data_IF_078381084390
#
_entry.id   IF_078381084390
#
_cell.length_a   1.000
_cell.length_b   1.000
_cell.length_c   1.000
_cell.angle_alpha   90.00
_cell.angle_beta   90.00
_cell.angle_gamma   90.00
#
_symmetry.space_group_name_H-M   'P 1'
#
loop_
_entity.id
_entity.type
_entity.pdbx_description
1 polymer ?
#
# COMPACT_ATOMS: atom_id res chain seq x y z
N UNK A 1 20.49 -1.97 -0.68
CA UNK A 1 19.90 -1.74 -0.98
C UNK A 1 19.30 -1.07 -2.18
N UNK A 2 17.95 -1.30 -2.85
CA UNK A 2 18.09 -0.71 -4.51
C UNK A 2 16.95 0.36 -3.78
N UNK A 3 17.19 1.43 -4.73
CA UNK A 3 16.72 2.75 -4.90
C UNK A 3 15.47 3.10 -4.81
N UNK A 4 14.63 2.68 -3.94
CA UNK A 4 13.02 3.09 -3.78
C UNK A 4 12.84 4.17 -3.48
N UNK A 5 12.30 4.68 -4.11
CA UNK A 5 11.47 6.26 -4.08
C UNK A 5 10.10 6.60 -4.15
N UNK A 6 9.56 7.43 -3.05
CA UNK A 6 8.24 7.73 -2.61
C UNK A 6 7.88 8.44 -4.53
N UNK A 7 6.97 7.78 -5.31
CA UNK A 7 6.84 8.64 -6.53
C UNK A 7 5.41 9.26 -6.16
N UNK A 8 4.34 9.03 -5.76
CA UNK A 8 3.01 10.00 -5.40
C UNK A 8 2.88 9.22 -3.71
N UNK A 9 2.13 10.33 -3.46
CA UNK A 9 1.29 10.32 -2.02
C UNK A 9 0.13 11.19 -1.75
N UNK A 10 -0.99 10.32 -1.27
CA UNK A 10 -2.26 10.99 -1.13
C UNK A 10 -2.88 10.66 0.14
N UNK A 11 -3.19 11.74 0.95
CA UNK A 11 -4.20 11.16 1.91
C UNK A 11 -5.76 11.51 1.55
N UNK A 12 -6.11 10.24 1.59
CA UNK A 12 -7.39 9.73 1.76
C UNK A 12 -8.89 10.34 2.97
N UNK A 13 -9.76 10.65 2.63
CA UNK A 13 -10.89 10.33 3.45
C UNK A 13 -10.87 9.18 4.69
N UNK A 14 -10.94 10.07 5.82
CA UNK A 14 -10.67 8.98 7.40
C UNK A 14 -9.49 8.65 7.62
N UNK A 15 -8.28 9.48 7.06
CA UNK A 15 -6.99 9.66 7.50
C UNK A 15 -6.05 8.46 7.01
N UNK A 16 -6.48 7.68 5.77
CA UNK A 16 -5.31 6.84 5.33
C UNK A 16 -4.69 7.73 4.36
N UNK A 17 -3.69 7.00 4.03
CA UNK A 17 -2.18 7.52 3.34
C UNK A 17 -2.06 6.50 2.07
N UNK A 18 -2.42 7.05 0.68
CA UNK A 18 -2.01 5.79 -0.52
C UNK A 18 -0.92 6.58 -0.65
N UNK A 19 0.54 5.43 -1.10
CA UNK A 19 1.63 5.86 -1.63
C UNK A 19 1.85 4.71 -2.61
N UNK A 20 2.86 5.44 -3.62
CA UNK A 20 3.24 4.93 -4.56
C UNK A 20 4.73 4.82 -4.55
N UNK A 21 5.27 3.80 -4.34
CA UNK A 21 6.61 3.62 -4.20
C UNK A 21 7.20 2.58 -5.90
N UNK A 22 8.70 3.68 -6.25
CA UNK A 22 8.92 2.95 -7.56
C UNK A 22 10.27 2.42 -7.24
N UNK A 23 10.92 1.33 -7.75
CA UNK A 23 12.26 0.77 -8.23
C UNK A 23 12.67 0.64 -9.25
N UNK A 24 13.54 0.58 -9.36
CA UNK A 24 14.38 0.10 -11.32
C UNK A 24 15.09 -0.98 -10.70
N UNK A 25 14.95 -2.29 -11.26
CA UNK A 25 15.56 -3.41 -11.32
C UNK A 25 16.79 -3.60 -12.04
N UNK A 26 17.64 -4.28 -12.41
CA UNK A 26 18.97 -4.21 -12.50
C UNK A 26 19.00 -4.41 -14.16
N UNK A 27 17.58 -5.14 -14.98
CA UNK A 27 17.30 -5.28 -16.11
C UNK A 27 16.50 -3.88 -16.41
N UNK A 28 16.90 -3.35 -15.86
CA UNK A 28 16.41 -1.43 -16.56
C UNK A 28 14.40 -1.72 -16.52
N UNK A 29 13.82 -2.79 -15.65
CA UNK A 29 12.70 -2.62 -15.64
C UNK A 29 11.71 -1.99 -14.71
N UNK A 30 11.09 -0.84 -14.67
CA UNK A 30 10.33 0.04 -13.53
C UNK A 30 9.22 -1.36 -12.94
N UNK A 31 9.63 -1.36 -11.29
CA UNK A 31 8.49 -1.96 -11.12
C UNK A 31 7.85 -1.14 -9.73
N UNK A 32 6.98 -1.13 -9.62
CA UNK A 32 5.64 0.21 -8.65
C UNK A 32 4.89 -0.95 -7.65
N UNK A 33 4.73 -0.12 -6.68
CA UNK A 33 3.93 -1.01 -5.73
C UNK A 33 3.06 0.45 -4.93
N UNK A 34 1.73 0.23 -5.04
CA UNK A 34 0.62 0.99 -4.58
C UNK A 34 0.30 0.08 -3.28
N UNK A 35 0.92 1.33 -1.75
CA UNK A 35 0.14 0.74 -0.35
C UNK A 35 -1.09 1.81 0.49
N UNK A 36 -1.47 1.33 1.10
CA UNK A 36 -2.19 2.22 1.98
C UNK A 36 -1.88 2.35 3.21
N UNK A 37 -1.50 2.93 4.19
CA UNK A 37 -1.18 3.41 5.12
C UNK A 37 -2.70 4.30 6.18
N UNK A 38 -2.46 3.38 7.76
CA UNK A 38 -3.49 4.47 8.30
C UNK A 38 -2.82 5.32 9.48
N UNK A 39 -3.38 6.34 9.25
CA UNK A 39 -2.74 7.47 9.85
C UNK A 39 -2.57 7.37 11.55
N UNK A 40 -3.22 6.80 11.95
CA UNK A 40 -3.73 6.79 13.57
C UNK A 40 -3.30 5.36 14.43
N UNK A 41 -2.77 3.89 13.94
CA UNK A 41 -2.23 2.87 14.56
C UNK A 41 -1.02 2.34 15.00
N UNK A 42 -0.11 3.32 15.54
CA UNK A 42 1.11 3.15 16.00
C UNK A 42 1.37 1.86 16.37
N UNK A 43 -0.16 1.19 16.81
CA UNK A 43 0.30 -0.60 17.60
C UNK A 43 0.19 -1.35 16.52
N UNK A 44 -0.28 -1.29 15.17
CA UNK A 44 0.15 -1.70 14.39
C UNK A 44 1.27 -1.19 13.08
N UNK A 45 1.93 -0.62 13.41
CA UNK A 45 3.35 -0.36 12.86
C UNK A 45 4.70 -1.46 13.50
N UNK A 46 4.04 -1.45 14.50
CA UNK A 46 5.24 -3.21 15.27
C UNK A 46 4.93 -4.52 14.58
N UNK A 47 3.79 -4.42 13.79
CA UNK A 47 3.73 -6.18 13.38
C UNK A 47 2.89 -6.02 11.63
N UNK A 48 2.45 -5.32 11.07
CA UNK A 48 1.57 -5.22 10.27
C UNK A 48 2.12 -4.67 8.53
N UNK A 49 2.36 -5.37 7.94
CA UNK A 49 2.78 -5.05 6.42
C UNK A 49 1.08 -4.08 5.80
N UNK A 50 1.94 -3.03 5.37
CA UNK A 50 0.88 -1.77 5.00
C UNK A 50 0.08 -2.43 4.09
N UNK A 51 -1.22 -2.52 3.46
CA UNK A 51 -1.97 -3.25 2.85
C UNK A 51 -0.87 -3.19 1.38
N UNK A 52 -0.96 -3.88 0.64
CA UNK A 52 -0.29 -3.91 -0.47
C UNK A 52 -1.93 -4.26 -1.45
N UNK A 53 -2.08 -2.91 -2.13
CA UNK A 53 -3.24 -2.67 -2.94
C UNK A 53 -2.93 -3.07 -4.66
N UNK A 54 -1.81 -3.05 -5.09
CA UNK A 54 -1.29 -3.46 -6.23
C UNK A 54 0.09 -3.33 -6.60
N UNK A 55 0.84 -3.51 -7.87
CA UNK A 55 1.77 -3.93 -8.04
C UNK A 55 1.68 -3.73 -10.05
N UNK A 56 2.74 -2.51 -10.22
CA UNK A 56 2.56 -2.65 -11.77
C UNK A 56 4.50 -2.74 -12.00
N UNK A 57 4.85 -3.56 -12.90
CA UNK A 57 6.19 -3.80 -13.97
C UNK A 57 5.56 -2.86 -15.12
N UNK A 58 7.08 -2.33 -15.91
CA UNK A 58 6.92 -1.43 -16.71
C UNK A 58 7.98 -1.11 -17.38
N UNK A 59 8.44 -0.34 -18.93
CA UNK A 59 9.44 0.02 -19.68
C UNK A 59 9.96 1.32 -18.42
N UNK A 60 8.96 2.18 -18.35
CA UNK A 60 9.78 3.50 -17.87
C UNK A 60 8.61 3.65 -16.65
N UNK A 61 9.06 4.67 -15.53
CA UNK A 61 8.67 5.33 -14.45
C UNK A 61 7.51 5.78 -14.06
N UNK A 62 7.13 6.73 -15.74
CA UNK A 62 6.18 7.47 -16.04
C UNK A 62 4.86 5.96 -16.42
N UNK A 63 5.36 5.09 -17.22
CA UNK A 63 4.04 4.33 -17.32
C UNK A 63 3.41 3.15 -15.70
N UNK A 64 4.79 2.94 -15.36
CA UNK A 64 4.17 2.36 -14.25
C UNK A 64 3.83 3.20 -13.01
N UNK A 65 3.90 4.66 -13.03
CA UNK A 65 3.34 5.52 -12.05
C UNK A 65 1.76 6.12 -12.44
N UNK A 66 1.79 6.13 -14.41
CA UNK A 66 0.55 6.58 -14.47
C UNK A 66 -0.48 5.48 -14.08
N UNK A 67 -0.46 4.04 -14.40
CA UNK A 67 -0.89 2.66 -14.10
C UNK A 67 -1.41 2.84 -12.48
N UNK A 68 -0.31 2.97 -11.93
CA UNK A 68 -0.89 2.72 -9.96
C UNK A 68 -1.33 4.41 -9.46
N UNK A 69 -0.91 5.53 -10.53
CA UNK A 69 -1.82 6.81 -10.10
C UNK A 69 -3.34 6.56 -10.39
N UNK A 70 -3.82 5.96 -11.58
CA UNK A 70 -5.17 5.55 -12.22
C UNK A 70 -6.24 5.25 -10.88
N UNK A 71 -5.45 3.69 -10.57
CA UNK A 71 -5.63 3.41 -9.40
C UNK A 71 -5.91 3.95 -7.86
N UNK A 72 -4.78 4.41 -7.57
CA UNK A 72 -4.70 5.85 -6.67
C UNK A 72 -5.59 7.04 -6.11
N UNK A 73 -6.53 6.85 -7.84
CA UNK A 73 -7.08 8.23 -7.78
C UNK A 73 -8.34 8.00 -8.09
N UNK A 74 -9.08 6.47 -7.65
CA UNK A 74 -9.97 6.02 -7.78
C UNK A 74 -10.31 5.62 -6.14
N UNK A 75 -11.25 6.58 -5.62
CA UNK A 75 -11.44 5.80 -3.94
C UNK A 75 -12.21 4.77 -3.56
N UNK A 76 -12.94 4.47 -4.52
CA UNK A 76 -14.02 3.54 -5.00
C UNK A 76 -12.89 1.86 -5.01
N UNK A 77 -12.30 2.30 -5.53
CA UNK A 77 -11.22 0.84 -5.96
C UNK A 77 -10.18 0.88 -4.95
N UNK A 78 -10.08 1.52 -4.48
CA UNK A 78 -8.83 1.65 -3.29
C UNK A 78 -10.03 0.96 -1.89
N UNK A 79 -10.77 1.30 -1.68
CA UNK A 79 -11.98 1.24 -0.73
C UNK A 79 -11.90 -0.24 -0.75
N UNK A 80 -12.28 -0.84 -2.00
CA UNK A 80 -12.69 -2.20 -2.41
C UNK A 80 -11.32 -3.10 -2.44
N UNK A 81 -10.17 -2.93 -2.59
CA UNK A 81 -8.78 -3.73 -2.38
C UNK A 81 -8.27 -3.73 -1.48
N UNK A 82 -8.64 -2.79 -0.35
CA UNK A 82 -8.01 -2.72 0.88
C UNK A 82 -9.63 -3.69 1.51
N UNK A 83 -10.49 -3.85 1.42
CA UNK A 83 -11.73 -4.44 2.29
C UNK A 83 -11.24 -6.08 1.64
N UNK A 84 -10.91 -6.45 0.35
CA UNK A 84 -10.07 -7.92 -0.18
C UNK A 84 -8.74 -8.18 0.92
N UNK A 85 -8.14 -7.22 0.80
CA UNK A 85 -7.02 -7.53 1.99
C UNK A 85 -7.20 -7.76 3.51
N UNK A 86 -8.17 -6.80 4.13
CA UNK A 86 -8.49 -6.83 5.20
C UNK A 86 -9.25 -8.62 5.21
N UNK A 87 -10.37 -9.32 4.64
CA UNK A 87 -10.60 -10.25 4.50
C UNK A 87 -10.17 -11.50 4.36
N UNK A 88 -8.83 -11.33 3.46
CA UNK A 88 -7.49 -12.19 3.32
C UNK A 88 -6.45 -12.30 4.56
N UNK A 89 -6.49 -11.11 5.30
CA UNK A 89 -5.41 -10.92 6.54
C UNK A 89 -6.47 -10.77 8.06
N UNK A 90 -6.78 -11.40 7.95
CA UNK A 90 -8.30 -11.19 9.38
C UNK A 90 -7.39 -11.00 10.79
N UNK A 91 -7.52 -9.87 10.80
CA UNK A 91 -6.64 -9.16 12.31
C UNK A 91 -6.77 -10.27 13.16
N UNK A 92 -6.01 -10.84 14.14
CA UNK A 92 -5.87 -11.54 15.33
C UNK A 92 -6.89 -11.04 16.31
N UNK A 93 -7.75 -11.93 16.85
CA UNK A 93 -8.85 -11.33 17.82
C UNK A 93 -8.05 -10.70 18.92
N UNK A 94 -8.51 -9.54 19.10
CA UNK A 94 -8.17 -8.55 20.16
C UNK A 94 -8.42 -9.15 21.52
N UNK A 95 -9.14 -10.48 22.09
CA UNK A 95 -9.30 -10.73 22.90
C UNK A 95 -8.60 -12.23 23.59
N UNK A 96 -7.63 -12.01 24.10
CA UNK A 96 -6.92 -12.78 25.23
C UNK A 96 -7.13 -12.03 26.53
N UNK A 97 -8.73 -12.14 27.57
CA UNK A 97 -8.05 -11.43 28.52
C UNK A 97 -7.09 -12.95 29.77
N UNK A 98 -6.01 -11.63 29.83
CA UNK A 98 -5.23 -12.17 30.78
C UNK A 98 -5.62 -12.77 32.07
N UNK A 99 -5.60 -14.04 31.77
CA UNK A 99 -5.89 -14.66 32.93
C UNK A 99 -4.38 -14.14 34.23
N UNK A 100 -4.71 -14.01 34.64
CA UNK A 100 -3.96 -14.02 36.03
C UNK A 100 -4.15 -15.43 37.09
#
# INVERSE_FOLDING_TARGET
MRPHFLAFRRVLPGGMIVLVSLDVAEDGQVRGILQVERRRDPSRQLFGTAPLIAEATGPTQQDVLRQLRELAENDAEVAARIAEWEAAHPSAPRDRPYRG
#
